data_IF_156990893797
#
_entry.id   IF_156990893797
#
_cell.length_a   1.000
_cell.length_b   1.000
_cell.length_c   1.000
_cell.angle_alpha   90.00
_cell.angle_beta   90.00
_cell.angle_gamma   90.00
#
_symmetry.space_group_name_H-M   'P 1'
#
loop_
_entity.id
_entity.type
_entity.pdbx_description
1 polymer ?
#
# COMPACT_ATOMS: atom_id res chain seq x y z
N UNK A 1 5.05 -16.76 -3.28
CA UNK A 1 5.61 -15.83 -2.80
C UNK A 1 5.35 -15.99 -1.47
N UNK A 2 6.05 -15.36 -0.68
CA UNK A 2 5.78 -15.22 0.91
C UNK A 2 6.17 -13.63 1.28
N UNK A 3 5.82 -12.87 2.29
CA UNK A 3 5.68 -12.06 2.87
C UNK A 3 7.42 -11.04 2.33
N UNK A 4 8.41 -11.84 3.00
CA UNK A 4 9.70 -11.29 3.16
C UNK A 4 10.31 -11.25 1.47
N UNK A 5 9.67 -12.38 0.83
CA UNK A 5 10.09 -11.93 -0.81
C UNK A 5 9.48 -10.87 -1.25
N UNK A 6 8.18 -10.39 -1.46
CA UNK A 6 7.48 -9.32 -1.83
C UNK A 6 8.44 -8.03 -1.28
N UNK A 7 8.51 -7.80 -0.14
CA UNK A 7 9.16 -7.03 0.81
C UNK A 7 11.06 -6.80 -0.20
N UNK A 8 11.49 -7.78 -0.79
CA UNK A 8 13.06 -7.83 -0.98
C UNK A 8 12.83 -7.27 -2.44
N UNK A 9 11.81 -8.24 -3.27
CA UNK A 9 11.21 -7.76 -4.67
C UNK A 9 11.52 -6.21 -4.77
N UNK A 10 10.48 -5.48 -4.35
CA UNK A 10 9.74 -4.15 -4.26
C UNK A 10 11.12 -3.25 -3.77
N UNK A 11 12.01 -3.56 -2.57
CA UNK A 11 13.08 -3.16 -2.06
C UNK A 11 14.48 -3.02 -3.74
N UNK A 12 14.47 -4.04 -3.95
CA UNK A 12 15.33 -4.60 -5.53
C UNK A 12 15.16 -3.60 -6.70
N UNK A 13 13.68 -4.10 -6.89
CA UNK A 13 12.95 -2.93 -8.31
C UNK A 13 13.18 -1.31 -7.83
N UNK A 14 12.07 -1.04 -6.87
CA UNK A 14 11.89 0.23 -6.64
C UNK A 14 13.10 1.11 -5.76
N UNK A 15 14.04 2.03 -6.11
CA UNK A 15 15.19 2.26 -5.55
C UNK A 15 14.30 3.75 -4.32
N UNK A 16 15.72 3.94 -3.20
CA UNK A 16 15.10 4.30 -2.00
C UNK A 16 14.32 4.20 -0.91
N UNK A 17 13.29 3.06 -0.66
CA UNK A 17 12.82 2.55 -0.14
C UNK A 17 13.48 2.22 0.95
N UNK A 18 13.17 2.73 2.15
CA UNK A 18 13.56 2.53 3.91
C UNK A 18 12.30 1.13 4.41
N UNK A 19 12.66 0.13 4.99
CA UNK A 19 11.61 -0.70 5.50
C UNK A 19 11.19 -0.09 7.53
N UNK A 20 10.04 -0.11 7.37
CA UNK A 20 9.92 0.07 9.09
C UNK A 20 9.10 -0.93 9.71
N UNK A 21 9.02 -1.79 10.42
CA UNK A 21 8.28 -2.98 10.60
C UNK A 21 7.84 -2.65 12.21
N UNK A 22 6.65 -2.83 12.15
CA UNK A 22 5.70 -2.87 13.66
C UNK A 22 4.51 -3.58 13.52
N UNK A 23 4.42 -4.47 14.95
CA UNK A 23 3.17 -5.17 14.72
C UNK A 23 2.91 -6.17 14.04
N UNK A 24 3.90 -6.66 13.21
CA UNK A 24 3.40 -7.65 12.05
C UNK A 24 3.09 -7.00 10.54
N UNK A 25 3.71 -5.44 10.59
CA UNK A 25 3.56 -4.91 9.48
C UNK A 25 4.80 -4.32 8.81
N UNK A 26 5.11 -4.42 7.89
CA UNK A 26 6.41 -4.15 7.09
C UNK A 26 5.81 -3.02 6.59
N UNK A 27 6.24 -1.43 6.26
CA UNK A 27 6.05 -0.67 5.71
C UNK A 27 7.12 0.01 5.24
N UNK A 28 6.80 0.00 3.92
CA UNK A 28 8.15 0.77 2.48
C UNK A 28 7.78 2.41 2.66
N UNK A 29 8.55 2.82 3.05
CA UNK A 29 9.00 4.50 2.75
C UNK A 29 9.58 5.20 1.82
N UNK A 30 9.53 5.80 1.05
CA UNK A 30 10.64 6.68 0.43
C UNK A 30 11.17 7.70 0.63
N UNK A 31 12.14 7.66 1.15
CA UNK A 31 12.74 9.14 1.97
C UNK A 31 14.02 8.64 1.66
N UNK A 32 14.92 8.88 0.41
CA UNK A 32 16.43 8.95 -0.04
C UNK A 32 16.97 10.23 0.70
N UNK A 33 18.46 9.64 1.60
CA UNK A 33 19.25 10.51 1.97
C UNK A 33 18.36 11.56 3.46
N UNK A 34 17.21 10.45 4.57
CA UNK A 34 16.66 10.90 5.13
C UNK A 34 16.04 12.15 5.42
N UNK A 35 15.86 12.92 4.00
CA UNK A 35 15.58 14.41 3.62
C UNK A 35 14.48 15.05 4.77
N UNK A 36 13.02 13.74 4.62
CA UNK A 36 12.19 14.15 5.49
C UNK A 36 11.92 13.51 6.61
N UNK A 37 10.87 13.53 8.20
CA UNK A 37 11.29 13.04 9.07
C UNK A 37 10.44 11.77 8.80
N UNK A 38 9.67 11.25 8.03
CA UNK A 38 9.41 9.84 7.88
C UNK A 38 9.42 9.46 6.54
N UNK A 39 9.34 9.88 5.73
CA UNK A 39 9.44 10.26 4.20
C UNK A 39 7.96 9.63 3.62
N UNK A 40 7.31 9.05 2.07
CA UNK A 40 6.18 8.72 1.92
C UNK A 40 5.94 7.63 2.04
N UNK A 41 4.78 7.03 2.25
CA UNK A 41 4.61 5.70 2.07
C UNK A 41 4.31 5.27 0.96
N UNK A 42 4.60 3.96 0.20
CA UNK A 42 5.01 3.24 -0.84
C UNK A 42 3.90 2.16 -1.40
N UNK A 43 3.90 1.27 -0.25
CA UNK A 43 3.30 -0.14 -0.04
C UNK A 43 3.58 -0.53 1.38
N UNK A 44 2.44 -1.51 2.09
CA UNK A 44 2.69 -2.36 3.19
C UNK A 44 2.80 -3.76 3.48
N UNK A 45 2.65 -4.54 3.75
CA UNK A 45 2.78 -6.23 3.90
C UNK A 45 2.50 -6.16 5.29
N UNK A 46 1.57 -6.95 5.33
CA UNK A 46 0.81 -7.36 7.10
C UNK A 46 0.41 -8.36 7.04
N UNK A 47 0.75 -9.06 8.08
CA UNK A 47 1.11 -10.66 8.52
C UNK A 47 -0.18 -11.21 9.57
N UNK A 48 -1.06 -9.82 10.02
CA UNK A 48 -1.58 -9.80 10.97
C UNK A 48 -2.74 -9.01 11.15
N UNK A 49 -4.11 -9.10 11.78
CA UNK A 49 -4.97 -8.23 11.97
C UNK A 49 -4.84 -7.01 13.04
N UNK A 50 -4.74 -5.79 12.34
CA UNK A 50 -4.82 -4.53 13.48
C UNK A 50 -5.96 -4.42 14.48
N UNK A 51 -6.21 -3.52 14.91
CA UNK A 51 -7.19 -3.16 16.12
C UNK A 51 -8.09 -2.35 14.96
N UNK A 52 -8.11 -1.81 14.43
CA UNK A 52 -9.67 -1.05 13.47
C UNK A 52 -9.45 -1.92 12.14
N UNK A 53 -8.74 -2.81 11.54
CA UNK A 53 -8.29 -3.29 10.10
C UNK A 53 -8.49 -5.03 10.41
N UNK A 54 -9.50 -5.56 10.36
CA UNK A 54 -9.93 -7.56 10.72
C UNK A 54 -10.51 -7.57 9.69
N UNK A 55 -11.22 -6.63 8.48
CA UNK A 55 -11.85 -7.38 7.18
C UNK A 55 -11.39 -8.47 6.68
N UNK A 56 -10.33 -8.43 6.56
CA UNK A 56 -9.21 -9.62 5.57
C UNK A 56 -8.60 -10.68 6.30
N UNK A 57 -9.04 -10.74 7.53
CA UNK A 57 -8.70 -12.10 8.25
C UNK A 57 -7.47 -12.25 8.16
N UNK A 58 -6.67 -11.51 8.37
CA UNK A 58 -4.92 -11.91 8.16
C UNK A 58 -4.02 -12.90 9.18
N UNK A 59 -4.89 -13.22 10.23
CA UNK A 59 -4.63 -14.58 11.23
C UNK A 59 -4.44 -15.60 10.94
N UNK A 60 -5.30 -15.85 9.99
CA UNK A 60 -5.35 -17.27 9.18
C UNK A 60 -3.59 -17.62 9.00
N UNK A 61 -3.24 -18.80 8.31
CA UNK A 61 -2.29 -19.40 8.66
C UNK A 61 -1.65 -19.00 7.28
N UNK A 62 -0.37 -18.64 6.68
CA UNK A 62 -0.16 -18.54 5.50
C UNK A 62 -0.63 -17.22 4.46
N UNK A 63 -1.68 -16.67 5.52
CA UNK A 63 -2.39 -15.20 5.36
C UNK A 63 -1.29 -13.89 5.16
N UNK A 64 -1.15 -13.08 4.09
CA UNK A 64 -0.41 -12.16 4.46
C UNK A 64 -1.05 -11.09 3.31
N UNK A 65 -1.32 -9.59 3.45
CA UNK A 65 -1.56 -8.48 2.84
C UNK A 65 -0.47 -7.82 2.05
N UNK A 66 -0.63 -7.42 1.16
CA UNK A 66 0.43 -6.17 0.19
C UNK A 66 -0.90 -5.46 0.05
N UNK A 67 -0.36 -4.05 0.41
CA UNK A 67 -0.88 -2.94 0.28
C UNK A 67 -0.67 -1.68 -0.28
N UNK A 68 -1.19 -1.52 -1.13
CA UNK A 68 -0.06 -0.13 -2.15
C UNK A 68 -1.20 1.43 -2.58
N UNK A 69 -1.13 2.52 -2.23
CA UNK A 69 -1.09 3.65 -3.00
C UNK A 69 -1.43 3.66 -4.54
N UNK A 70 -2.94 4.11 -5.20
CA UNK A 70 -2.40 3.94 -6.62
C UNK A 70 -3.06 5.57 -6.55
N UNK A 71 -2.55 6.27 -7.65
CA UNK A 71 -3.01 7.43 -8.15
C UNK A 71 -4.72 7.51 -8.46
N UNK A 72 -5.40 8.47 -7.88
CA UNK A 72 -7.08 8.49 -8.43
C UNK A 72 -7.47 7.89 -9.93
N UNK A 73 -6.72 8.05 -10.74
CA UNK A 73 -7.06 7.74 -11.90
C UNK A 73 -6.91 6.27 -12.26
N UNK A 74 -5.80 5.96 -11.75
CA UNK A 74 -5.74 4.47 -11.56
C UNK A 74 -6.61 3.25 -10.71
N UNK A 75 -6.89 3.94 -9.72
CA UNK A 75 -7.60 3.31 -9.14
C UNK A 75 -9.15 3.51 -9.54
N UNK A 76 -9.31 4.49 -10.20
CA UNK A 76 -10.75 4.55 -10.96
C UNK A 76 -11.38 3.60 -12.15
N UNK A 77 -9.59 3.34 -12.80
CA UNK A 77 -9.66 2.67 -14.04
C UNK A 77 -10.54 1.42 -13.50
N UNK A 78 -9.87 0.86 -12.67
CA UNK A 78 -10.13 -0.20 -11.69
C UNK A 78 -11.51 -0.83 -11.11
N UNK A 79 -11.84 0.24 -10.53
CA UNK A 79 -12.85 0.16 -9.96
C UNK A 79 -13.94 0.76 -9.42
N UNK A 80 -13.54 2.12 -10.34
CA UNK A 80 -14.71 3.26 -9.94
C UNK A 80 -14.16 4.13 -9.29
N UNK A 81 -15.52 5.21 -9.25
CA UNK A 81 -14.96 6.53 -8.36
C UNK A 81 -14.59 5.52 -6.67
N UNK A 82 -13.49 6.60 -6.25
CA UNK A 82 -13.07 5.78 -4.90
C UNK A 82 -14.17 5.92 -3.27
N UNK A 83 -14.13 5.26 -2.44
CA UNK A 83 -15.62 4.76 -2.14
C UNK A 83 -15.19 6.07 -0.80
N UNK A 84 -16.36 6.39 -0.25
CA UNK A 84 -16.78 7.44 0.94
C UNK A 84 -15.91 6.80 2.40
N UNK A 85 -15.33 7.73 3.13
CA UNK A 85 -14.07 7.29 3.97
C UNK A 85 -15.24 6.56 5.17
N UNK A 86 -15.07 5.18 5.37
CA UNK A 86 -15.89 4.61 6.84
C UNK A 86 -15.51 5.35 7.71
N UNK A 87 -16.27 4.93 8.97
CA UNK A 87 -16.17 4.93 10.11
C UNK A 87 -15.17 4.62 10.60
N UNK A 88 -14.69 4.68 12.39
CA UNK A 88 -13.35 4.35 12.61
C UNK A 88 -14.10 2.77 12.93
N UNK A 89 -13.19 1.86 12.38
CA UNK A 89 -13.04 0.21 12.49
C UNK A 89 -13.99 -0.06 11.61
N UNK A 90 -14.71 0.62 10.94
CA UNK A 90 -15.61 -0.02 9.99
C UNK A 90 -14.95 -0.11 8.39
N UNK A 91 -15.32 -0.36 7.11
CA UNK A 91 -14.59 -1.02 6.32
C UNK A 91 -15.74 -0.24 4.82
N UNK A 92 -14.76 0.30 4.10
CA UNK A 92 -15.54 0.81 2.65
C UNK A 92 -16.99 0.17 1.95
N UNK A 93 -17.63 0.33 1.58
CA UNK A 93 -19.19 -0.45 0.56
C UNK A 93 -18.63 -0.39 -0.60
N UNK A 94 -17.65 -1.69 -1.17
CA UNK A 94 -17.52 -1.77 -2.28
C UNK A 94 -18.06 -2.89 -2.88
N UNK A 95 -18.69 -4.12 -1.94
CA UNK A 95 -19.51 -5.18 -2.01
C UNK A 95 -18.09 -5.89 -2.40
N UNK A 96 -16.75 -6.12 -2.17
CA UNK A 96 -15.99 -7.37 -2.33
C UNK A 96 -15.66 -7.84 -1.00
N UNK A 97 -15.22 -9.13 -1.40
CA UNK A 97 -14.64 -10.34 -0.52
C UNK A 97 -13.40 -10.11 0.13
N UNK A 98 -13.41 -9.32 1.25
CA UNK A 98 -12.49 -8.41 1.67
C UNK A 98 -11.62 -10.04 2.15
N UNK A 99 -11.40 -11.28 2.32
CA UNK A 99 -11.11 -12.13 2.93
C UNK A 99 -10.68 -12.90 1.45
N UNK A 100 -10.72 -12.60 0.49
CA UNK A 100 -10.23 -13.63 -0.86
C UNK A 100 -8.92 -13.48 -1.37
N UNK A 101 -8.45 -14.25 -1.34
CA UNK A 101 -6.52 -14.31 -1.83
C UNK A 101 -6.61 -14.20 -2.83
N UNK A 102 -5.47 -13.91 -3.82
CA UNK A 102 -5.07 -14.01 -4.77
C UNK A 102 -5.40 -12.99 -5.69
N UNK A 103 -6.26 -12.28 -5.04
CA UNK A 103 -6.95 -11.35 -6.19
C UNK A 103 -7.21 -9.73 -5.35
N UNK A 104 -6.74 -8.82 -6.96
CA UNK A 104 -6.26 -7.25 -6.83
C UNK A 104 -7.30 -6.73 -6.39
N UNK A 105 -8.04 -5.90 -4.92
CA UNK A 105 -9.35 -5.17 -4.83
C UNK A 105 -9.38 -3.94 -4.03
N UNK A 106 -9.65 -3.29 -3.73
CA UNK A 106 -9.73 -2.21 -2.66
C UNK A 106 -9.67 -2.54 -1.28
N UNK A 107 -8.77 -1.96 -0.90
CA UNK A 107 -8.37 -2.14 0.24
C UNK A 107 -9.58 -1.70 1.26
N UNK A 108 -10.07 -2.70 2.78
CA UNK A 108 -11.35 -2.47 3.15
C UNK A 108 -11.10 -1.18 4.04
N UNK A 109 -10.17 -0.66 4.29
CA UNK A 109 -9.83 0.95 5.57
C UNK A 109 -9.63 2.19 4.63
N UNK A 110 -8.73 1.76 3.88
CA UNK A 110 -8.15 2.88 2.97
C UNK A 110 -8.31 3.16 1.58
N UNK A 111 -9.51 2.30 1.38
CA UNK A 111 -9.76 2.68 -0.72
C UNK A 111 -10.36 3.67 -1.05
N UNK A 112 -11.09 4.73 0.09
CA UNK A 112 -11.35 6.33 -0.03
C UNK A 112 -10.00 6.90 -0.37
N UNK A 113 -8.68 6.59 -0.01
CA UNK A 113 -7.42 7.14 0.01
C UNK A 113 -7.14 6.92 -1.38
N UNK A 114 -7.40 6.18 -2.27
CA UNK A 114 -6.79 5.33 -3.91
C UNK A 114 -6.46 3.72 -3.32
N UNK A 115 -6.20 3.45 -2.10
CA UNK A 115 -5.57 2.19 -1.32
C UNK A 115 -6.03 0.52 -2.38
N UNK A 116 -5.20 -0.16 -2.79
CA UNK A 116 -5.60 -1.38 -3.04
C UNK A 116 -4.78 -2.31 -2.20
N UNK A 117 -5.64 -3.40 -2.05
CA UNK A 117 -4.90 -4.70 -1.64
C UNK A 117 -4.84 -6.12 -2.36
N UNK A 118 -3.77 -6.65 -1.99
CA UNK A 118 -4.17 -8.25 -2.43
C UNK A 118 -3.60 -9.10 -1.24
N UNK A 119 -3.91 -10.23 -1.31
CA UNK A 119 -4.00 -11.26 -0.32
C UNK A 119 -3.01 -12.36 -0.63
N UNK A 120 -1.98 -13.08 -0.02
CA UNK A 120 -1.17 -14.05 -0.48
C UNK A 120 -1.19 -14.31 -2.11
N UNK A 121 -0.97 -13.37 -3.28
CA UNK A 121 -0.81 -13.56 -3.73
C UNK A 121 0.61 -14.48 -4.44
N UNK A 122 -0.33 -15.13 -5.68
CA UNK A 122 0.66 -16.13 -6.54
C UNK A 122 1.84 -15.26 -7.19
N UNK A 123 3.20 -15.83 -7.40
CA UNK A 123 4.30 -15.43 -8.26
C UNK A 123 3.50 -14.78 -9.44
N UNK A 124 2.88 -14.96 -10.59
CA UNK A 124 1.88 -15.05 -11.66
C UNK A 124 1.32 -13.57 -11.38
N UNK A 125 0.19 -13.61 -10.23
CA UNK A 125 -0.73 -12.17 -9.41
C UNK A 125 0.52 -10.87 -9.14
N UNK A 126 1.40 -11.27 -8.90
CA UNK A 126 2.70 -10.52 -7.93
C UNK A 126 3.31 -9.74 -9.45
N UNK A 127 3.36 -10.73 -10.01
CA UNK A 127 3.91 -9.89 -11.60
C UNK A 127 3.50 -9.37 -12.03
N UNK A 128 1.97 -9.57 -12.48
CA UNK A 128 0.77 -8.82 -12.93
C UNK A 128 0.39 -7.56 -12.31
N UNK A 129 1.02 -7.45 -11.22
CA UNK A 129 0.47 -6.21 -10.39
C UNK A 129 1.80 -4.89 -10.68
N UNK A 130 2.71 -5.38 -11.85
CA UNK A 130 3.99 -4.67 -11.96
C UNK A 130 3.36 -3.25 -12.40
N UNK A 131 2.24 -2.82 -13.36
CA UNK A 131 2.04 -1.67 -14.03
C UNK A 131 1.48 -0.69 -12.45
N UNK A 132 1.07 -1.40 -11.25
CA UNK A 132 0.53 -0.72 -10.30
C UNK A 132 1.40 -0.39 -9.34
N UNK A 133 2.44 -1.01 -9.06
CA UNK A 133 3.42 -0.66 -8.12
C UNK A 133 4.65 0.52 -8.67
N UNK A 134 4.50 0.67 -10.23
CA UNK A 134 5.12 1.55 -11.18
C UNK A 134 4.01 2.97 -10.71
N UNK A 135 3.06 2.56 -11.08
CA UNK A 135 2.23 3.85 -10.92
C UNK A 135 1.97 4.55 -9.50
N UNK A 136 2.28 3.36 -8.71
CA UNK A 136 2.37 3.99 -6.75
C UNK A 136 3.45 4.66 -6.52
N UNK A 137 4.72 4.17 -7.20
CA UNK A 137 5.97 4.65 -7.12
C UNK A 137 6.01 6.16 -7.71
N UNK A 138 5.86 6.21 -9.04
CA UNK A 138 5.11 7.79 -9.99
C UNK A 138 4.42 8.70 -8.78
N UNK A 139 3.71 8.28 -8.18
CA UNK A 139 2.97 8.98 -7.25
C UNK A 139 3.94 9.18 -5.63
N UNK A 140 4.51 8.73 -5.43
CA UNK A 140 5.42 8.46 -4.66
C UNK A 140 6.05 9.45 -4.56
N UNK A 141 7.00 9.71 -5.90
CA UNK A 141 8.13 11.02 -6.10
C UNK A 141 7.57 11.67 -6.08
N UNK A 142 6.05 12.22 -6.99
CA UNK A 142 5.50 13.25 -7.14
C UNK A 142 5.68 13.87 -5.75
N UNK A 143 4.97 13.35 -4.46
CA UNK A 143 4.79 13.69 -3.71
C UNK A 143 6.19 14.22 -2.61
N UNK A 144 6.94 13.13 -2.38
CA UNK A 144 8.29 13.48 -1.84
C UNK A 144 8.83 14.96 -2.27
N UNK A 145 8.84 15.10 -3.75
CA UNK A 145 9.42 16.33 -4.22
C UNK A 145 8.15 17.54 -4.14
N UNK A 146 7.49 17.40 -3.96
CA UNK A 146 6.44 18.32 -3.28
C UNK A 146 6.54 18.85 -2.03
N UNK A 147 6.71 17.70 -1.03
CA UNK A 147 7.06 17.84 0.69
C UNK A 147 8.62 18.48 0.71
N UNK A 148 9.14 17.69 -0.04
CA UNK A 148 10.73 18.54 0.12
C UNK A 148 11.59 19.78 -0.52
N UNK A 149 10.37 20.52 -1.65
CA UNK A 149 10.45 22.01 -1.94
C UNK A 149 9.64 22.71 -0.97
N UNK A 150 8.58 21.83 -0.28
CA UNK A 150 7.52 23.19 0.93
C UNK A 150 8.31 23.37 2.07
N UNK A 151 9.06 21.87 2.75
CA UNK A 151 9.93 21.81 3.49
C UNK A 151 10.89 22.88 3.32
N UNK A 152 11.86 22.56 1.98
CA UNK A 152 13.05 24.04 1.44
C UNK A 152 12.55 25.32 1.83
N UNK A 153 11.12 25.62 1.44
CA UNK A 153 10.65 27.22 1.30
C UNK A 153 10.65 27.60 2.66
N UNK A 154 10.05 26.89 3.40
CA UNK A 154 9.76 27.16 5.32
C UNK A 154 11.00 27.41 5.54
N UNK A 155 11.66 26.77 5.44
CA UNK A 155 13.44 27.14 5.74
C UNK A 155 13.89 28.25 5.42
N UNK A 156 14.24 28.40 4.09
CA UNK A 156 14.35 30.37 3.63
C UNK A 156 13.18 30.94 4.10
#
# INVERSE_FOLDING_TARGET
VNAPDVIAALQDEFAGLTPKSTWGETSLFYNPGGTLPSGVYFCTVKEHDGTNDRASHLDRPGVFRVALGLPRDRYEELFGPRPPRPPKGGVVMTGHDFTATNVVMPHPVYAWMGWVQVLSPSGDTFTSMHPLFVAAYDAVLAKFEARRAKRSRSRG
#
